data_IF_850756515603
#
_entry.id   IF_850756515603
#
_cell.length_a   1.000
_cell.length_b   1.000
_cell.length_c   1.000
_cell.angle_alpha   90.00
_cell.angle_beta   90.00
_cell.angle_gamma   90.00
#
_symmetry.space_group_name_H-M   'P 1'
#
loop_
_entity.id
_entity.type
_entity.pdbx_description
1 polymer ?
#
# COMPACT_ATOMS: atom_id res chain seq x y z
N UNK A 1 6.21 18.90 6.68
CA UNK A 1 7.51 19.56 7.70
C UNK A 1 8.58 19.02 8.61
N UNK A 2 9.00 19.49 8.27
CA UNK A 2 10.69 19.37 9.51
C UNK A 2 11.09 17.80 8.86
N UNK A 3 11.12 17.98 7.91
CA UNK A 3 11.70 16.53 7.32
C UNK A 3 13.90 17.65 7.35
N UNK A 4 14.27 16.42 7.20
CA UNK A 4 15.85 16.66 7.66
C UNK A 4 16.63 15.35 6.69
N UNK A 5 17.52 15.34 6.53
CA UNK A 5 19.04 15.00 5.88
C UNK A 5 20.03 14.74 6.76
N UNK A 6 20.64 14.20 6.96
CA UNK A 6 21.58 13.59 8.18
C UNK A 6 22.76 13.43 7.39
N UNK A 7 23.68 14.42 7.83
CA UNK A 7 25.42 13.97 7.68
C UNK A 7 25.98 13.08 9.01
N UNK A 8 26.28 12.11 8.36
CA UNK A 8 27.22 10.86 9.48
C UNK A 8 28.35 11.12 8.92
N UNK A 9 29.29 11.42 10.03
CA UNK A 9 31.27 11.45 10.52
C UNK A 9 31.43 10.37 10.98
N UNK A 10 32.40 9.47 10.78
CA UNK A 10 33.06 8.40 11.25
C UNK A 10 34.79 8.39 10.95
N UNK A 11 34.99 7.67 11.61
CA UNK A 11 36.47 7.45 11.25
C UNK A 11 36.56 6.73 9.92
N UNK A 12 35.71 6.39 9.49
CA UNK A 12 36.01 5.44 7.71
C UNK A 12 35.70 6.35 7.02
N UNK A 13 34.82 7.46 7.09
CA UNK A 13 34.50 8.61 5.96
C UNK A 13 32.93 8.71 6.55
N UNK A 14 32.99 9.80 5.66
CA UNK A 14 31.47 10.60 5.56
C UNK A 14 30.62 10.49 4.43
N UNK A 15 28.93 10.27 5.11
CA UNK A 15 28.25 9.55 4.85
C UNK A 15 26.62 10.87 4.51
N UNK A 16 25.62 11.23 3.92
CA UNK A 16 24.83 11.90 3.80
C UNK A 16 23.88 10.89 3.42
N UNK A 17 22.88 10.82 4.06
CA UNK A 17 21.17 10.36 3.78
C UNK A 17 20.21 11.50 4.05
N UNK A 18 19.64 11.54 2.99
CA UNK A 18 19.21 12.81 2.40
C UNK A 18 17.96 12.82 2.71
N UNK A 19 17.41 11.75 3.25
CA UNK A 19 15.84 11.11 3.53
C UNK A 19 14.72 11.38 2.13
N UNK A 20 14.05 11.20 2.74
CA UNK A 20 12.76 12.28 1.26
C UNK A 20 13.12 13.63 1.01
N UNK A 21 13.40 13.56 -0.26
CA UNK A 21 13.73 15.16 0.02
C UNK A 21 12.89 15.44 -1.63
N UNK A 22 12.98 16.74 -1.93
CA UNK A 22 11.94 17.52 -3.39
C UNK A 22 13.40 18.75 -2.82
N UNK A 23 13.41 19.46 -4.18
CA UNK A 23 14.25 20.87 -4.18
C UNK A 23 12.96 21.52 -4.24
N UNK A 24 11.93 22.10 -3.72
CA UNK A 24 10.97 22.87 -3.86
C UNK A 24 11.75 24.29 -3.52
N UNK A 25 11.75 25.49 -4.79
CA UNK A 25 12.37 26.91 -4.53
C UNK A 25 10.97 28.01 -4.43
N UNK A 26 10.18 27.70 -4.09
CA UNK A 26 8.93 28.43 -3.47
C UNK A 26 7.95 27.51 -2.20
N UNK A 27 8.58 27.12 -1.53
CA UNK A 27 7.86 25.96 -0.36
C UNK A 27 7.02 27.32 0.10
N UNK A 28 5.75 26.36 1.04
CA UNK A 28 4.61 27.56 1.32
C UNK A 28 4.89 28.07 3.39
N UNK A 29 6.16 27.30 3.45
CA UNK A 29 6.45 27.39 5.00
C UNK A 29 7.81 28.10 4.57
N UNK A 30 8.46 28.52 3.42
CA UNK A 30 9.38 28.95 3.31
C UNK A 30 10.82 28.58 3.90
N UNK A 31 10.87 27.51 4.04
CA UNK A 31 11.63 26.99 4.30
C UNK A 31 12.70 26.05 3.33
N UNK A 32 13.33 26.42 2.95
CA UNK A 32 14.11 25.66 1.39
C UNK A 32 14.92 24.64 1.68
N UNK A 33 14.83 23.63 0.83
CA UNK A 33 16.35 22.65 1.28
C UNK A 33 17.94 23.39 1.05
N UNK A 34 18.56 23.23 2.31
CA UNK A 34 19.64 23.45 2.29
C UNK A 34 20.63 23.47 1.77
N UNK A 35 20.79 23.59 0.37
CA UNK A 35 21.43 23.56 -0.39
C UNK A 35 22.55 23.87 -0.78
N UNK A 36 23.02 25.50 0.52
CA UNK A 36 24.28 25.88 0.87
C UNK A 36 25.00 25.13 1.42
N UNK A 37 24.40 24.33 2.70
CA UNK A 37 25.03 23.47 3.85
C UNK A 37 25.19 22.08 2.81
N UNK A 38 24.39 21.48 1.94
CA UNK A 38 24.83 20.56 1.15
C UNK A 38 25.88 20.65 0.44
N UNK A 39 26.06 21.83 -0.05
CA UNK A 39 27.02 22.66 -1.25
C UNK A 39 28.77 22.37 0.01
N UNK A 40 28.77 23.14 1.39
CA UNK A 40 29.59 23.21 1.74
C UNK A 40 30.20 21.68 2.38
N UNK A 41 29.90 20.90 2.60
CA UNK A 41 29.42 19.67 2.92
C UNK A 41 30.34 18.93 1.77
N UNK A 42 29.33 18.99 0.49
CA UNK A 42 30.40 18.80 -0.52
C UNK A 42 31.72 19.11 -0.60
N UNK A 43 31.55 20.42 -0.81
CA UNK A 43 33.75 20.88 -0.46
C UNK A 43 34.17 20.34 0.29
N UNK A 44 33.89 20.07 1.46
CA UNK A 44 34.71 19.13 2.51
C UNK A 44 35.13 17.73 2.31
N UNK A 45 34.00 16.77 0.93
CA UNK A 45 34.17 15.87 0.53
C UNK A 45 32.97 14.93 1.17
N UNK A 46 32.57 14.10 0.24
CA UNK A 46 31.56 13.75 1.07
C UNK A 46 31.85 11.83 0.34
N UNK A 47 31.84 10.86 1.06
CA UNK A 47 32.03 9.43 0.40
C UNK A 47 31.29 8.71 -0.31
N UNK A 48 30.34 8.85 0.63
CA UNK A 48 29.01 8.14 0.83
C UNK A 48 27.58 8.66 0.88
N UNK A 49 26.58 9.10 -0.81
CA UNK A 49 25.59 10.25 -0.87
C UNK A 49 24.52 9.13 -0.92
N UNK A 50 23.49 8.77 -0.06
CA UNK A 50 22.33 7.58 0.05
C UNK A 50 21.04 9.00 -0.12
N UNK A 51 20.41 9.01 -1.69
CA UNK A 51 20.08 9.41 -2.27
C UNK A 51 18.51 8.94 -2.68
N UNK A 52 17.38 9.56 -2.22
CA UNK A 52 15.98 9.19 -2.47
C UNK A 52 15.46 8.99 -3.96
N UNK A 53 15.40 7.81 -4.15
CA UNK A 53 14.84 7.92 -5.68
C UNK A 53 13.87 7.55 -6.28
N UNK A 54 12.86 7.44 -5.46
CA UNK A 54 11.18 7.32 -5.76
C UNK A 54 10.58 8.31 -7.06
N UNK A 55 10.97 9.20 -7.78
CA UNK A 55 11.45 9.85 -8.76
C UNK A 55 12.28 10.10 -10.00
N UNK A 56 13.17 8.73 -9.63
CA UNK A 56 14.71 9.30 -10.09
C UNK A 56 14.00 8.60 -11.81
N UNK A 57 13.18 8.16 -11.88
CA UNK A 57 12.67 7.88 -14.03
C UNK A 57 11.60 8.88 -14.34
N UNK A 58 11.52 10.01 -13.57
CA UNK A 58 10.44 11.01 -13.87
C UNK A 58 11.46 12.09 -14.44
N UNK A 59 11.33 12.77 -15.72
CA UNK A 59 11.97 13.56 -16.11
C UNK A 59 11.84 15.28 -15.89
N UNK A 60 12.62 15.88 -15.88
CA UNK A 60 12.52 17.07 -15.25
C UNK A 60 12.30 17.25 -13.85
N UNK A 61 11.89 18.56 -13.14
CA UNK A 61 11.40 19.27 -11.99
C UNK A 61 9.99 19.12 -11.79
N UNK A 62 10.22 18.67 -10.29
CA UNK A 62 8.87 19.13 -9.29
C UNK A 62 8.31 20.38 -9.63
N UNK A 63 7.24 20.17 -10.12
CA UNK A 63 6.54 21.86 -9.99
C UNK A 63 6.77 22.17 -8.27
N UNK A 64 6.74 23.73 -8.18
CA UNK A 64 6.55 24.07 -6.81
C UNK A 64 5.26 24.15 -5.94
N UNK A 65 5.04 23.65 -4.78
CA UNK A 65 4.11 23.79 -4.21
C UNK A 65 2.73 24.57 -4.06
N UNK A 66 3.91 25.85 -4.49
CA UNK A 66 2.73 27.04 -4.73
C UNK A 66 1.93 27.08 -6.16
N UNK A 67 1.93 26.25 -7.30
CA UNK A 67 1.24 26.13 -8.41
C UNK A 67 -0.04 25.56 -8.18
N UNK A 68 -0.42 24.82 -7.07
CA UNK A 68 -1.53 23.93 -6.77
C UNK A 68 -2.72 25.06 -6.26
N UNK A 69 -1.98 26.50 -6.21
CA UNK A 69 -3.29 27.09 -5.46
C UNK A 69 -3.96 27.85 -6.20
N UNK A 70 -3.87 28.30 -7.33
CA UNK A 70 -4.90 28.84 -8.56
C UNK A 70 -5.93 27.54 -8.60
N UNK A 71 -5.63 26.12 -8.84
CA UNK A 71 -6.36 24.88 -9.23
C UNK A 71 -7.30 24.78 -7.99
N UNK A 72 -6.97 24.71 -6.80
CA UNK A 72 -7.69 25.08 -5.71
C UNK A 72 -8.65 25.70 -5.38
N UNK A 73 -8.14 27.21 -5.87
CA UNK A 73 -8.72 28.62 -6.08
C UNK A 73 -10.29 28.23 -6.74
N UNK A 74 -9.70 28.06 -7.73
CA UNK A 74 -11.03 28.02 -9.29
C UNK A 74 -12.03 26.98 -8.76
N UNK A 75 -11.14 25.17 -7.95
CA UNK A 75 -11.94 24.28 -7.42
C UNK A 75 -13.36 24.80 -6.29
N UNK A 76 -12.99 25.67 -5.00
CA UNK A 76 -13.27 26.34 -4.25
C UNK A 76 -14.43 27.60 -4.95
N UNK A 77 -13.89 28.19 -5.76
CA UNK A 77 -14.89 29.30 -6.48
C UNK A 77 -16.33 28.58 -7.32
N UNK A 78 -15.91 27.61 -8.27
CA UNK A 78 -16.82 26.95 -9.04
C UNK A 78 -17.48 26.13 -8.15
N UNK A 79 -17.31 25.63 -6.79
CA UNK A 79 -18.33 24.57 -6.34
C UNK A 79 -19.46 25.34 -5.62
N UNK A 80 -20.69 24.61 -5.69
CA UNK A 80 -21.79 25.37 -5.74
C UNK A 80 -22.71 24.19 -4.72
N UNK A 81 -22.17 23.54 -4.23
CA UNK A 81 -21.79 22.43 -2.46
C UNK A 81 -21.11 22.12 -1.87
N UNK A 82 -21.25 21.09 -1.21
CA UNK A 82 -19.68 20.93 -0.46
C UNK A 82 -19.07 20.46 -1.24
N UNK A 83 -17.73 20.55 -0.94
CA UNK A 83 -16.41 20.08 -1.30
C UNK A 83 -15.59 18.70 -0.48
N UNK A 84 -15.48 18.08 -1.00
CA UNK A 84 -14.96 16.70 -0.14
C UNK A 84 -13.27 16.84 -0.92
N UNK A 85 -11.89 17.03 0.21
CA UNK A 85 -11.03 17.01 -0.05
C UNK A 85 -10.50 15.89 0.52
N UNK A 86 -9.69 15.02 -0.45
CA UNK A 86 -8.79 13.99 0.05
C UNK A 86 -7.55 14.22 -0.06
N UNK A 87 -6.67 13.52 1.29
CA UNK A 87 -5.26 13.65 0.94
C UNK A 87 -4.68 13.38 1.72
N UNK A 88 -3.50 13.26 1.95
CA UNK A 88 -2.70 12.28 3.28
C UNK A 88 -2.66 13.00 4.22
N UNK A 89 -2.71 12.23 5.56
CA UNK A 89 -2.75 13.23 6.41
C UNK A 89 -1.74 13.46 6.92
N UNK A 90 -0.17 13.31 6.84
CA UNK A 90 0.77 14.00 7.26
C UNK A 90 1.11 15.21 5.98
N UNK A 91 0.65 15.38 5.15
CA UNK A 91 1.01 16.42 4.25
C UNK A 91 0.31 17.74 4.81
N UNK A 92 0.66 18.12 5.60
CA UNK A 92 0.23 19.48 6.46
C UNK A 92 0.35 20.91 5.50
N UNK A 93 1.18 21.23 4.56
CA UNK A 93 0.91 21.89 3.97
C UNK A 93 -0.14 21.93 3.15
N UNK A 94 -0.37 20.82 2.48
CA UNK A 94 -1.85 20.74 1.51
C UNK A 94 -3.29 21.13 2.07
N UNK A 95 -2.76 20.23 3.89
CA UNK A 95 -4.25 20.77 4.30
C UNK A 95 -4.28 22.45 4.97
N UNK A 96 -3.50 23.13 5.17
CA UNK A 96 -2.94 24.55 5.25
C UNK A 96 -3.65 25.46 3.91
N UNK A 97 -3.52 24.99 2.81
CA UNK A 97 -3.81 25.85 1.64
C UNK A 97 -5.35 24.78 1.64
N UNK A 98 -6.10 24.13 1.60
CA UNK A 98 -7.28 23.68 1.87
C UNK A 98 -8.20 24.97 2.96
N UNK A 99 -7.65 24.96 4.49
CA UNK A 99 -8.02 26.13 5.14
C UNK A 99 -8.03 27.42 4.73
N UNK A 100 -6.93 27.62 4.18
CA UNK A 100 -6.83 29.07 3.66
C UNK A 100 -8.21 29.37 2.80
N UNK A 101 -7.95 28.38 1.82
CA UNK A 101 -9.04 28.35 0.55
C UNK A 101 -10.40 28.46 1.10
N UNK A 102 -10.83 27.43 1.99
CA UNK A 102 -11.97 27.09 2.88
C UNK A 102 -12.32 28.71 3.78
N UNK A 103 -11.60 29.10 4.35
CA UNK A 103 -11.33 30.34 5.13
C UNK A 103 -12.40 31.37 3.83
N UNK A 104 -11.31 31.87 3.39
CA UNK A 104 -11.46 32.80 1.51
C UNK A 104 -12.61 33.09 1.17
N UNK A 105 -13.29 31.88 1.20
CA UNK A 105 -14.72 31.46 0.33
C UNK A 105 -16.08 31.51 1.50
N UNK A 106 -15.72 31.95 2.47
CA UNK A 106 -16.32 31.39 3.95
C UNK A 106 -16.90 30.15 4.01
N UNK A 107 -16.30 29.00 3.63
CA UNK A 107 -16.70 27.67 3.85
C UNK A 107 -15.93 27.54 5.36
N UNK A 108 -16.65 26.21 5.52
CA UNK A 108 -16.22 25.30 7.61
C UNK A 108 -15.63 24.30 7.06
N UNK A 109 -14.48 24.11 7.78
CA UNK A 109 -13.88 22.60 7.59
C UNK A 109 -13.86 21.54 8.34
N UNK A 110 -14.22 20.53 8.11
CA UNK A 110 -14.50 19.44 8.82
C UNK A 110 -13.18 18.43 8.29
N UNK A 111 -12.39 17.49 9.43
CA UNK A 111 -11.13 16.52 9.37
C UNK A 111 -11.92 15.68 9.62
N UNK A 112 -11.74 14.52 8.44
CA UNK A 112 -12.39 13.26 8.55
C UNK A 112 -11.55 11.99 8.36
N UNK A 113 -11.70 11.21 9.44
CA UNK A 113 -10.48 10.06 9.79
C UNK A 113 -9.84 10.53 11.03
N UNK A 114 -9.37 9.15 11.85
CA UNK A 114 -8.49 9.40 12.90
C UNK A 114 -7.32 9.98 12.38
N UNK A 115 -6.35 9.56 11.70
CA UNK A 115 -5.30 10.19 11.46
C UNK A 115 -5.10 11.52 10.86
N UNK A 116 -6.19 12.04 10.22
CA UNK A 116 -6.22 13.66 9.66
C UNK A 116 -6.70 14.15 11.18
N UNK A 117 -7.80 14.14 11.66
CA UNK A 117 -7.84 14.50 13.23
C UNK A 117 -6.91 14.99 13.85
N UNK A 118 -6.51 13.47 13.90
CA UNK A 118 -4.98 13.33 15.00
C UNK A 118 -3.86 14.05 14.87
N UNK A 119 -3.33 14.39 13.22
CA UNK A 119 -1.87 14.89 12.95
C UNK A 119 -2.46 16.31 12.77
N UNK A 120 -3.82 16.67 12.46
CA UNK A 120 -3.74 17.94 12.10
C UNK A 120 -4.05 18.92 13.39
N UNK A 121 -4.25 18.17 15.01
CA UNK A 121 -4.26 18.56 16.07
C UNK A 121 -2.77 18.85 16.47
N UNK A 122 -2.01 17.77 16.17
CA UNK A 122 -0.49 18.10 16.08
C UNK A 122 -0.04 19.06 16.01
N UNK A 123 -0.38 19.43 14.26
CA UNK A 123 0.02 20.28 13.88
C UNK A 123 -0.39 21.86 14.02
N UNK A 124 -1.17 22.20 14.88
CA UNK A 124 -1.43 23.05 15.10
C UNK A 124 -1.05 23.58 15.91
N UNK A 125 -0.55 22.52 16.95
CA UNK A 125 0.06 22.55 18.94
C UNK A 125 1.37 22.86 18.54
N UNK A 126 1.98 22.46 17.61
CA UNK A 126 3.26 22.16 17.29
C UNK A 126 3.61 23.83 16.24
N UNK A 127 2.35 24.75 15.79
CA UNK A 127 2.71 25.88 14.83
C UNK A 127 2.60 25.77 13.67
N UNK A 128 2.71 24.50 12.91
CA UNK A 128 2.83 23.57 11.44
C UNK A 128 1.69 24.13 10.73
N UNK A 129 0.57 24.58 11.26
CA UNK A 129 -0.84 24.54 10.94
C UNK A 129 -1.55 25.73 11.43
N UNK A 130 -1.52 26.94 10.94
CA UNK A 130 -2.23 27.71 11.15
C UNK A 130 -3.99 27.94 10.81
N UNK A 131 -4.55 27.83 11.89
CA UNK A 131 -6.41 27.89 11.98
C UNK A 131 -6.81 29.02 11.65
N UNK A 132 -7.55 29.73 11.21
CA UNK A 132 -8.12 31.12 11.34
C UNK A 132 -9.43 30.44 12.08
N UNK A 133 -9.63 31.79 12.76
CA UNK A 133 -11.14 31.63 14.09
C UNK A 133 -12.01 31.18 13.21
N UNK A 134 -12.78 30.51 14.03
CA UNK A 134 -14.07 30.09 13.36
C UNK A 134 -13.95 28.79 11.93
N UNK A 135 -13.15 28.83 11.56
CA UNK A 135 -12.16 28.26 10.41
C UNK A 135 -12.89 26.25 10.35
N UNK A 136 -13.20 25.95 11.56
CA UNK A 136 -12.91 24.71 11.94
C UNK A 136 -14.46 24.16 12.91
N UNK A 137 -14.51 23.24 11.95
CA UNK A 137 -15.59 22.67 12.82
C UNK A 137 -15.78 21.34 13.01
N UNK A 138 -16.80 20.48 14.31
CA UNK A 138 -16.39 19.20 14.12
C UNK A 138 -18.16 18.45 13.49
N UNK A 139 -17.69 17.29 13.34
CA UNK A 139 -18.28 16.43 12.68
C UNK A 139 -20.21 16.36 13.28
N UNK A 140 -20.49 16.98 14.23
CA UNK A 140 -21.96 16.73 14.99
C UNK A 140 -22.65 18.49 14.19
N UNK A 141 -21.62 19.44 14.25
CA UNK A 141 -21.52 20.59 14.22
C UNK A 141 -21.92 21.01 12.53
N UNK A 142 -21.20 19.98 11.55
CA UNK A 142 -21.54 20.07 10.17
C UNK A 142 -22.77 19.93 9.98
N UNK A 143 -23.78 19.30 10.72
CA UNK A 143 -25.24 18.69 10.00
C UNK A 143 -25.98 19.79 10.23
N UNK A 144 -25.44 21.10 10.87
CA UNK A 144 -26.63 22.41 11.22
C UNK A 144 -25.82 23.79 10.22
N UNK A 145 -25.27 23.16 9.44
CA UNK A 145 -24.91 23.89 7.83
C UNK A 145 -24.73 23.54 6.90
N UNK A 146 -25.28 24.76 6.28
CA UNK A 146 -25.38 24.46 4.68
C UNK A 146 -23.98 23.76 4.03
N UNK A 147 -24.73 22.65 2.99
CA UNK A 147 -23.81 22.39 2.28
C UNK A 147 -22.66 23.19 1.22
N UNK A 148 -22.98 23.95 0.84
CA UNK A 148 -22.38 25.24 0.24
C UNK A 148 -21.29 25.65 1.22
N UNK A 149 -21.42 25.77 2.37
CA UNK A 149 -20.23 26.22 3.24
C UNK A 149 -19.33 25.15 3.94
N UNK A 150 -19.73 23.97 3.30
CA UNK A 150 -18.71 22.84 3.48
C UNK A 150 -17.77 22.68 2.69
N UNK A 151 -16.49 22.13 3.87
CA UNK A 151 -15.60 21.11 3.55
C UNK A 151 -14.80 20.38 4.00
N UNK A 152 -15.09 19.13 3.44
CA UNK A 152 -14.29 17.87 4.18
C UNK A 152 -13.53 17.62 3.65
N UNK A 153 -12.14 17.34 4.89
CA UNK A 153 -10.44 17.10 4.51
C UNK A 153 -10.67 15.92 5.21
N UNK A 154 -10.40 14.22 4.02
CA UNK A 154 -10.74 13.51 4.05
C UNK A 154 -8.95 12.35 4.22
N UNK A 155 -9.17 11.45 5.19
CA UNK A 155 -8.27 10.61 4.60
C UNK A 155 -8.87 9.84 3.39
N UNK A 156 -7.91 8.73 3.39
CA UNK A 156 -8.63 7.69 1.58
C UNK A 156 -7.88 8.13 0.55
N UNK A 157 -6.93 8.68 0.13
CA UNK A 157 -6.61 9.65 -1.16
C UNK A 157 -6.26 8.37 -2.14
N UNK A 158 -5.27 7.18 -1.21
CA UNK A 158 -4.96 6.16 -2.08
C UNK A 158 -6.10 5.00 -2.76
N UNK A 159 -7.32 5.44 -2.43
CA UNK A 159 -8.65 3.89 -2.61
C UNK A 159 -8.67 3.22 -1.22
N UNK A 160 -8.40 3.79 -0.38
CA UNK A 160 -8.57 2.49 0.79
C UNK A 160 -9.54 2.99 1.30
N UNK A 161 -10.21 1.30 1.36
CA UNK A 161 -12.37 1.15 1.13
C UNK A 161 -12.40 1.65 2.85
N UNK A 162 -11.62 1.13 3.88
CA UNK A 162 -12.26 1.52 4.69
C UNK A 162 -11.29 3.23 5.51
N UNK A 163 -10.74 3.85 4.53
CA UNK A 163 -10.40 5.28 5.05
C UNK A 163 -11.80 6.02 4.85
N UNK A 164 -12.14 7.32 4.97
CA UNK A 164 -13.14 8.66 4.86
C UNK A 164 -13.30 8.39 3.65
N UNK A 165 -12.29 9.04 2.60
CA UNK A 165 -13.37 8.84 1.06
C UNK A 165 -13.84 7.27 0.82
N UNK A 166 -13.23 6.37 1.16
CA UNK A 166 -13.66 5.18 0.41
C UNK A 166 -14.88 4.35 1.02
N UNK A 167 -15.21 4.64 2.16
CA UNK A 167 -16.75 4.84 2.80
C UNK A 167 -17.17 5.84 2.23
N UNK A 168 -17.11 6.92 2.00
CA UNK A 168 -18.02 7.95 1.54
C UNK A 168 -18.32 7.21 -0.02
N UNK A 169 -17.58 6.50 -0.66
CA UNK A 169 -17.35 6.66 -2.62
C UNK A 169 -17.97 5.00 -2.39
N UNK A 170 -18.40 4.02 -1.11
CA UNK A 170 -19.29 3.22 -0.62
C UNK A 170 -20.22 3.56 -0.20
N UNK A 171 -21.17 4.81 0.42
CA UNK A 171 -22.08 5.30 0.72
C UNK A 171 -22.46 4.40 2.23
N UNK A 172 -21.54 3.62 2.80
CA UNK A 172 -21.13 3.58 4.49
C UNK A 172 -20.70 4.14 4.79
N UNK A 173 -20.70 5.60 4.95
CA UNK A 173 -19.64 6.46 5.99
C UNK A 173 -21.19 7.06 6.96
N UNK A 174 -21.10 6.86 7.97
CA UNK A 174 -22.31 7.22 8.31
C UNK A 174 -23.18 8.66 8.87
N UNK A 175 -21.80 9.98 8.35
CA UNK A 175 -22.74 11.31 8.83
C UNK A 175 -22.37 12.12 7.55
N UNK A 176 -21.86 10.92 6.27
CA UNK A 176 -21.33 11.66 5.09
C UNK A 176 -21.61 11.00 3.93
N UNK A 177 -22.51 11.81 3.22
CA UNK A 177 -23.13 11.12 1.90
C UNK A 177 -22.40 12.02 0.63
N UNK A 178 -22.84 11.50 -0.95
CA UNK A 178 -22.13 11.92 -1.91
C UNK A 178 -23.86 12.12 -2.97
N UNK A 179 -23.86 13.71 -3.18
CA UNK A 179 -24.90 14.04 -4.15
C UNK A 179 -24.14 14.56 -5.06
N UNK A 180 -25.29 14.71 -6.45
CA UNK A 180 -24.99 15.14 -7.37
C UNK A 180 -24.48 16.61 -7.45
N UNK A 181 -23.91 17.19 -8.23
CA UNK A 181 -22.98 18.12 -8.36
C UNK A 181 -21.97 18.57 -6.62
N UNK A 182 -21.97 18.03 -5.98
CA UNK A 182 -20.83 18.00 -4.67
C UNK A 182 -19.27 18.09 -5.33
N UNK A 183 -18.06 18.74 -5.17
CA UNK A 183 -17.20 18.35 -5.76
C UNK A 183 -16.55 17.84 -5.00
N UNK A 184 -15.62 16.80 -5.36
CA UNK A 184 -14.16 16.34 -4.69
C UNK A 184 -12.93 16.19 -5.77
N UNK A 185 -12.23 16.42 -4.27
CA UNK A 185 -10.90 16.98 -4.76
C UNK A 185 -9.82 15.88 -4.35
N UNK A 186 -9.28 14.99 -5.69
CA UNK A 186 -8.25 13.83 -5.08
C UNK A 186 -6.99 14.69 -4.90
N UNK A 187 -6.50 15.70 -3.81
CA UNK A 187 -5.28 16.20 -3.67
C UNK A 187 -3.73 15.09 -3.41
N UNK A 188 -3.70 14.44 -4.35
CA UNK A 188 -2.27 13.33 -3.71
C UNK A 188 -2.39 12.93 -4.64
N UNK A 189 -0.78 12.26 -5.32
CA UNK A 189 -0.41 11.55 -5.93
C UNK A 189 -1.06 10.10 -6.24
N UNK A 190 -1.24 9.42 -7.37
CA UNK A 190 -1.23 7.85 -7.10
C UNK A 190 0.05 7.55 -6.57
N UNK A 191 0.39 6.40 -5.47
CA UNK A 191 1.19 5.89 -5.18
C UNK A 191 1.28 4.48 -6.30
N UNK A 192 2.43 4.18 -6.75
CA UNK A 192 2.39 3.06 -7.77
C UNK A 192 2.17 2.05 -7.24
N UNK A 193 1.02 0.88 -7.41
CA UNK A 193 0.14 -0.20 -7.34
C UNK A 193 -0.67 0.04 -6.61
N UNK A 194 -1.45 1.74 -6.53
CA UNK A 194 -2.58 1.57 -5.98
C UNK A 194 -3.89 1.90 -7.12
N UNK A 195 -3.47 2.40 -7.95
CA UNK A 195 -4.21 3.06 -9.21
C UNK A 195 -5.71 2.35 -9.71
N UNK A 196 -5.79 1.28 -9.17
CA UNK A 196 -7.22 0.27 -9.63
C UNK A 196 -7.88 0.57 -8.42
N UNK A 197 -7.70 0.66 -7.26
CA UNK A 197 -8.17 1.09 -5.71
C UNK A 197 -8.75 2.49 -6.19
N UNK A 198 -8.13 3.68 -6.69
CA UNK A 198 -8.23 5.04 -6.83
C UNK A 198 -8.95 5.17 -8.20
N UNK A 199 -9.24 4.34 -8.97
CA UNK A 199 -10.16 4.16 -10.41
C UNK A 199 -11.59 4.02 -9.84
N UNK A 200 -11.41 2.82 -8.98
CA UNK A 200 -12.95 2.30 -8.79
C UNK A 200 -13.41 3.36 -7.79
N UNK A 201 -12.69 4.05 -6.90
CA UNK A 201 -13.51 5.25 -6.01
C UNK A 201 -13.90 6.39 -6.62
N UNK A 202 -13.22 6.77 -7.78
CA UNK A 202 -13.57 7.98 -8.29
C UNK A 202 -14.60 7.51 -9.48
N UNK A 203 -14.87 6.22 -10.30
CA UNK A 203 -16.08 5.83 -10.79
C UNK A 203 -17.32 5.64 -9.97
N UNK A 204 -16.91 5.39 -8.56
CA UNK A 204 -18.09 5.06 -7.74
C UNK A 204 -18.45 6.46 -7.89
N UNK A 205 -17.72 7.88 -7.47
CA UNK A 205 -17.81 9.48 -6.72
C UNK A 205 -18.81 9.64 -8.09
N UNK A 206 -18.16 9.67 -9.25
CA UNK A 206 -18.34 10.03 -10.87
C UNK A 206 -19.85 9.54 -10.77
N UNK A 207 -20.19 8.34 -10.52
CA UNK A 207 -21.52 7.63 -10.66
C UNK A 207 -22.69 8.39 -10.07
N UNK A 208 -22.07 8.38 -8.83
CA UNK A 208 -22.96 9.72 -7.78
C UNK A 208 -23.51 10.75 -8.32
N UNK A 209 -22.95 11.04 -9.45
CA UNK A 209 -23.13 12.70 -10.12
C UNK A 209 -22.22 13.76 -9.56
N UNK A 210 -21.22 13.27 -8.37
CA UNK A 210 -20.10 14.43 -8.10
C UNK A 210 -19.04 14.43 -9.28
N UNK A 211 -18.49 15.90 -9.47
CA UNK A 211 -17.69 16.71 -10.12
C UNK A 211 -16.29 16.03 -9.27
N UNK A 212 -15.08 15.28 -9.83
CA UNK A 212 -14.44 15.18 -9.44
C UNK A 212 -12.68 15.41 -10.45
N UNK A 213 -12.39 16.36 -9.20
CA UNK A 213 -11.20 16.49 -10.11
C UNK A 213 -9.74 16.31 -9.16
N UNK A 214 -8.70 15.79 -10.04
CA UNK A 214 -7.54 15.02 -9.71
C UNK A 214 -6.41 15.24 -10.69
N UNK A 215 -5.45 14.56 -10.44
CA UNK A 215 -3.86 14.88 -11.22
C UNK A 215 -4.30 15.21 -13.14
N UNK A 216 -4.77 14.35 -13.42
CA UNK A 216 -5.31 14.01 -14.75
C UNK A 216 -5.93 15.42 -15.53
N UNK A 217 -6.75 15.99 -14.44
CA UNK A 217 -7.87 17.11 -15.15
C UNK A 217 -7.31 18.60 -14.42
N UNK A 218 -6.51 18.97 -13.21
CA UNK A 218 -5.95 19.85 -12.51
C UNK A 218 -5.11 19.60 -12.14
N UNK A 219 -4.21 21.27 -11.79
CA UNK A 219 -2.86 21.07 -11.25
C UNK A 219 -3.57 20.96 -9.85
N UNK A 220 -3.55 19.76 -9.10
CA UNK A 220 -3.93 19.87 -7.58
C UNK A 220 -2.97 18.89 -6.42
N UNK A 221 -1.99 19.16 -7.69
CA UNK A 221 -0.63 17.86 -6.93
C UNK A 221 0.46 18.06 -7.17
N UNK A 222 1.40 18.30 -6.43
CA UNK A 222 2.88 18.10 -6.95
C UNK A 222 3.53 16.82 -5.85
N UNK A 223 4.48 16.34 -6.33
CA UNK A 223 5.08 15.13 -5.68
C UNK A 223 6.05 15.95 -4.32
N UNK A 224 6.43 15.16 -3.11
CA UNK A 224 7.27 15.21 -2.26
C UNK A 224 8.84 15.01 -2.39
N UNK A 225 8.53 14.27 -4.07
CA UNK A 225 10.07 13.64 -3.72
C UNK A 225 10.42 13.99 -5.14
N UNK A 226 11.89 14.18 -5.90
CA UNK A 226 13.03 14.95 -6.35
C UNK A 226 12.66 13.85 -7.53
N UNK A 227 12.31 14.26 -9.08
CA UNK A 227 13.03 13.92 -10.12
C UNK A 227 14.12 13.56 -10.29
N UNK A 228 14.27 13.66 -11.63
CA UNK A 228 15.71 13.04 -12.36
C UNK A 228 16.17 14.97 -12.49
N UNK A 229 15.84 16.09 -12.70
CA UNK A 229 16.14 17.37 -13.49
C UNK A 229 16.86 17.60 -11.50
N UNK A 230 16.00 17.35 -10.54
CA UNK A 230 16.78 18.26 -9.27
C UNK A 230 17.37 17.35 -8.56
N UNK A 231 17.71 15.42 -8.82
CA UNK A 231 18.61 14.99 -8.52
C UNK A 231 19.83 15.25 -9.64
N UNK A 232 19.87 15.69 -10.39
CA UNK A 232 21.07 16.18 -11.16
C UNK A 232 21.63 17.40 -10.12
N UNK A 233 20.87 18.01 -9.74
CA UNK A 233 21.36 19.36 -9.43
C UNK A 233 22.45 19.27 -7.68
N UNK A 234 21.34 17.86 -7.10
CA UNK A 234 21.50 17.57 -6.24
C UNK A 234 23.24 16.79 -6.23
N UNK A 235 23.40 16.10 -7.12
CA UNK A 235 24.73 14.96 -7.31
C UNK A 235 25.89 16.16 -7.58
N UNK A 236 25.26 17.14 -8.64
CA UNK A 236 26.47 18.19 -8.82
C UNK A 236 26.93 19.19 -7.82
N UNK A 237 25.95 19.63 -6.94
CA UNK A 237 26.38 20.25 -5.88
C UNK A 237 27.36 19.50 -4.55
N UNK A 238 26.70 18.72 -4.56
CA UNK A 238 27.29 17.76 -3.20
C UNK A 238 28.52 16.56 -3.79
N UNK A 239 28.74 16.68 -5.05
CA UNK A 239 29.93 16.16 -5.75
C UNK A 239 30.71 14.35 -5.10
N UNK A 240 30.05 13.25 -4.83
CA UNK A 240 30.23 12.22 -3.63
C UNK A 240 30.57 11.47 -4.25
N UNK A 241 32.06 10.93 -3.87
CA UNK A 241 32.58 9.65 -4.58
C UNK A 241 32.08 8.64 -4.80
N UNK A 242 31.37 8.03 -3.70
CA UNK A 242 30.57 6.72 -4.29
C UNK A 242 28.59 7.14 -3.68
N UNK A 243 27.65 6.56 -4.50
CA UNK A 243 26.60 7.01 -4.77
C UNK A 243 26.09 5.72 -4.32
N UNK A 244 25.06 5.72 -3.05
CA UNK A 244 24.22 4.56 -3.00
C UNK A 244 22.91 4.90 -2.88
N UNK A 245 21.96 4.53 -3.83
CA UNK A 245 20.62 4.59 -4.13
C UNK A 245 19.59 3.82 -3.28
N UNK A 246 18.81 5.33 -2.64
CA UNK A 246 17.74 4.46 -1.25
C UNK A 246 16.53 4.55 -1.54
N UNK A 247 15.40 4.35 -1.18
CA UNK A 247 14.39 4.86 -0.99
C UNK A 247 13.42 4.58 -2.94
N UNK A 248 13.14 3.14 -2.91
CA UNK A 248 12.42 2.63 -4.36
C UNK A 248 12.59 1.21 -4.81
N UNK A 249 11.54 0.92 -5.15
CA UNK A 249 11.96 -0.45 -6.40
C UNK A 249 13.01 -0.62 -6.95
N UNK A 250 13.64 -1.28 -7.40
CA UNK A 250 15.11 -1.87 -7.98
C UNK A 250 15.18 -1.24 -9.10
N UNK A 251 14.20 -0.72 -10.25
CA UNK A 251 14.47 0.05 -11.00
C UNK A 251 14.21 1.38 -11.26
N UNK A 252 14.04 1.98 -9.79
CA UNK A 252 14.57 3.25 -9.18
C UNK A 252 15.89 3.53 -8.91
N UNK A 253 16.25 2.24 -7.97
CA UNK A 253 17.48 2.83 -7.43
C UNK A 253 18.28 2.74 -8.78
N UNK A 254 18.37 1.90 -9.40
CA UNK A 254 19.15 1.58 -10.90
C UNK A 254 19.05 3.12 -11.72
N UNK A 255 18.01 3.26 -11.06
CA UNK A 255 17.80 5.24 -12.41
C UNK A 255 18.72 5.95 -11.68
N UNK A 256 18.64 6.19 -10.54
CA UNK A 256 19.06 7.24 -9.43
C UNK A 256 20.78 7.03 -9.73
N UNK A 257 21.25 5.67 -9.57
CA UNK A 257 22.68 5.30 -9.73
C UNK A 257 23.36 6.25 -11.13
N UNK A 258 21.93 5.50 -12.12
CA UNK A 258 22.50 6.12 -13.81
C UNK A 258 22.65 7.73 -13.64
N UNK A 259 21.90 8.24 -12.72
CA UNK A 259 21.69 9.80 -12.76
C UNK A 259 23.25 10.07 -11.86
N UNK A 260 23.36 9.31 -11.13
CA UNK A 260 25.02 9.73 -9.83
C UNK A 260 25.99 9.80 -11.29
N UNK A 261 26.19 8.94 -12.06
CA UNK A 261 27.04 8.15 -13.15
C UNK A 261 27.21 9.51 -14.32
N UNK A 262 25.88 10.00 -14.50
CA UNK A 262 25.79 11.27 -15.40
C UNK A 262 26.81 12.57 -14.75
N UNK A 263 26.16 12.49 -13.68
CA UNK A 263 27.61 14.15 -12.90
C UNK A 263 28.52 13.66 -12.52
N UNK A 264 29.28 12.46 -12.58
CA UNK A 264 30.53 12.40 -12.91
C UNK A 264 30.37 10.91 -11.84
N UNK A 265 30.25 10.80 -10.93
CA UNK A 265 30.43 9.24 -10.28
C UNK A 265 30.98 8.21 -10.93
N UNK A 266 32.37 7.50 -10.68
CA UNK A 266 32.40 6.17 -11.56
C UNK A 266 31.37 5.42 -11.27
N UNK A 267 30.90 4.23 -12.33
CA UNK A 267 30.31 3.47 -12.64
C UNK A 267 30.10 2.38 -11.53
N UNK A 268 31.82 1.96 -10.85
CA UNK A 268 31.83 1.40 -10.19
C UNK A 268 31.85 1.59 -8.41
N UNK A 269 31.43 2.65 -8.41
CA UNK A 269 31.23 3.45 -7.27
C UNK A 269 29.79 3.40 -7.02
N UNK A 270 29.01 3.17 -7.80
CA UNK A 270 27.44 2.96 -7.36
C UNK A 270 27.45 1.78 -6.87
N UNK A 271 26.65 2.17 -5.92
CA UNK A 271 26.25 0.57 -4.78
C UNK A 271 24.61 0.56 -5.17
N UNK A 272 24.07 -0.05 -5.86
CA UNK A 272 23.28 -0.80 -5.77
C UNK A 272 22.75 -1.71 -4.40
N UNK A 273 22.34 -1.36 -3.08
CA UNK A 273 22.08 -2.49 -2.10
C UNK A 273 20.22 -2.39 -1.93
N UNK A 274 20.38 -3.77 -1.47
CA UNK A 274 19.08 -4.76 -1.03
C UNK A 274 18.69 -4.88 0.34
N UNK A 275 17.56 -4.53 0.50
CA UNK A 275 16.98 -5.08 2.00
C UNK A 275 18.14 -6.33 2.97
N UNK A 276 19.06 -6.36 3.61
CA UNK A 276 19.84 -7.01 4.68
C UNK A 276 21.40 -7.66 3.92
N UNK A 277 21.75 -6.37 2.84
CA UNK A 277 22.89 -6.41 2.34
C UNK A 277 24.01 -5.55 3.49
N UNK A 278 25.50 -5.90 3.45
CA UNK A 278 26.13 -5.22 4.44
C UNK A 278 27.32 -4.10 3.47
N UNK A 279 26.79 -2.76 3.28
CA UNK A 279 27.72 -2.34 2.48
C UNK A 279 28.76 -1.58 4.12
N UNK A 280 29.88 -1.91 3.30
CA UNK A 280 31.36 -1.44 3.90
C UNK A 280 31.44 -0.32 3.51
N UNK A 281 32.21 1.25 4.32
CA UNK A 281 32.66 2.16 3.96
C UNK A 281 34.19 2.32 4.18
N UNK A 282 34.94 1.77 3.07
CA UNK A 282 36.58 1.68 3.69
C UNK A 282 37.09 2.52 2.68
N UNK A 283 37.95 3.46 3.25
CA UNK A 283 38.83 4.78 2.47
C UNK A 283 37.93 5.63 1.64
N UNK A 284 37.15 5.98 2.43
CA UNK A 284 35.91 6.50 1.54
C UNK A 284 35.59 5.55 -0.25
N UNK A 285 35.46 3.96 -0.40
CA UNK A 285 35.05 3.36 -0.95
C UNK A 285 33.87 2.32 0.04
N UNK A 286 32.46 2.19 -1.09
CA UNK A 286 31.39 1.89 -0.75
C UNK A 286 31.11 0.53 -1.52
N UNK A 287 31.05 -0.55 -0.75
CA UNK A 287 31.24 -1.77 -1.87
C UNK A 287 29.82 -2.77 -0.64
N UNK A 288 29.34 -3.55 -1.29
CA UNK A 288 28.21 -4.86 -0.72
C UNK A 288 29.27 -5.66 -0.38
N UNK A 289 29.85 -5.86 1.02
CA UNK A 289 30.49 -6.76 1.31
C UNK A 289 29.93 -8.20 2.49
N UNK A 290 29.03 -8.18 2.02
CA UNK A 290 28.10 -9.60 2.63
C UNK A 290 26.73 -9.55 2.94
N UNK A 291 25.94 -10.02 3.67
CA UNK A 291 24.62 -9.81 4.06
C UNK A 291 24.31 -10.30 5.82
N UNK A 292 23.01 -9.49 5.89
CA UNK A 292 22.42 -10.24 7.06
C UNK A 292 21.20 -10.69 6.70
N UNK A 293 20.71 -11.42 8.16
CA UNK A 293 18.93 -11.74 7.54
C UNK A 293 18.39 -10.71 7.86
N UNK A 294 17.48 -10.68 7.26
CA UNK A 294 16.50 -9.51 6.69
C UNK A 294 15.13 -10.44 6.03
N UNK A 295 14.03 -10.27 6.97
CA UNK A 295 12.63 -10.63 6.18
C UNK A 295 11.68 -9.82 6.75
N UNK A 296 9.94 -9.84 6.03
CA UNK A 296 9.23 -9.48 6.12
C UNK A 296 8.56 -9.88 7.94
N UNK A 297 8.15 -8.67 8.96
CA UNK A 297 7.37 -9.18 9.98
C UNK A 297 5.85 -9.05 9.53
N UNK A 298 5.29 -9.68 9.05
CA UNK A 298 3.47 -9.81 8.81
C UNK A 298 2.88 -9.27 10.31
N UNK A 299 2.24 -8.38 10.19
CA UNK A 299 1.16 -7.56 11.12
C UNK A 299 -0.52 -8.37 10.84
N UNK A 300 -1.36 -9.34 11.76
CA UNK A 300 -2.52 -9.45 11.33
C UNK A 300 -3.48 -9.42 12.50
N UNK A 301 -4.25 -7.82 12.70
CA UNK A 301 -4.60 -7.69 13.79
C UNK A 301 -4.12 -7.56 14.72
N UNK A 302 -3.82 -8.25 16.24
CA UNK A 302 -3.07 -7.67 17.54
C UNK A 302 -2.04 -8.53 17.39
N UNK A 303 -1.70 -10.04 16.23
CA UNK A 303 -0.63 -10.88 15.78
C UNK A 303 0.71 -10.20 15.50
N UNK A 304 1.84 -10.13 16.17
CA UNK A 304 2.88 -9.59 15.41
C UNK A 304 3.92 -10.99 14.81
N UNK A 305 4.42 -10.90 13.34
CA UNK A 305 5.36 -12.01 13.28
C UNK A 305 4.85 -13.28 13.54
N UNK A 306 3.33 -13.67 13.60
CA UNK A 306 2.82 -15.12 13.56
C UNK A 306 2.57 -15.39 12.34
N UNK A 307 1.96 -14.49 11.26
CA UNK A 307 1.71 -15.09 9.67
C UNK A 307 2.68 -15.37 9.63
N UNK A 308 3.20 -16.41 8.63
CA UNK A 308 4.18 -17.21 7.77
C UNK A 308 3.85 -16.92 6.24
N UNK A 309 4.64 -16.65 5.47
CA UNK A 309 4.06 -17.25 3.98
C UNK A 309 3.60 -18.00 3.18
N UNK A 310 3.74 -19.43 4.48
CA UNK A 310 3.10 -20.80 4.04
C UNK A 310 1.24 -20.13 4.42
N UNK A 311 1.14 -19.42 5.52
CA UNK A 311 -0.24 -19.42 5.97
C UNK A 311 -0.72 -18.28 4.65
N UNK A 312 0.01 -17.56 4.15
CA UNK A 312 -0.56 -16.19 3.15
C UNK A 312 -0.68 -16.69 1.99
N UNK A 313 -0.02 -18.03 1.48
CA UNK A 313 0.02 -18.80 0.30
C UNK A 313 -1.62 -19.69 0.20
N UNK A 314 -1.94 -20.54 1.63
CA UNK A 314 -3.13 -20.66 2.26
C UNK A 314 -4.43 -19.89 1.89
N UNK A 315 -4.25 -19.10 2.10
CA UNK A 315 -4.96 -17.26 1.99
C UNK A 315 -5.14 -17.36 0.58
N UNK A 316 -4.23 -17.02 0.08
CA UNK A 316 -4.54 -16.71 -1.18
C UNK A 316 -4.91 -17.89 -2.20
N UNK A 317 -4.96 -19.75 -1.93
CA UNK A 317 -5.64 -20.27 -2.70
C UNK A 317 -6.67 -20.57 -2.56
N UNK A 318 -7.36 -19.99 -0.90
CA UNK A 318 -8.30 -19.86 0.06
C UNK A 318 -9.44 -18.80 -0.94
N UNK A 319 -8.83 -17.53 -1.19
CA UNK A 319 -9.29 -16.29 -2.17
C UNK A 319 -9.57 -16.89 -3.55
N UNK A 320 -8.68 -17.42 -4.09
CA UNK A 320 -8.81 -18.07 -5.29
C UNK A 320 -9.76 -18.56 -6.52
N UNK A 321 -9.22 -20.12 -5.24
CA UNK A 321 -9.31 -20.95 -5.88
C UNK A 321 -10.58 -21.54 -4.80
N UNK A 322 -10.54 -21.16 -3.58
CA UNK A 322 -12.16 -21.94 -2.65
C UNK A 322 -11.61 -23.01 -1.78
N UNK A 323 -12.42 -23.96 -1.48
CA UNK A 323 -12.31 -25.48 -0.70
C UNK A 323 -13.24 -26.02 -1.16
N UNK A 324 -12.64 -27.24 -1.01
CA UNK A 324 -13.41 -28.75 -1.36
C UNK A 324 -13.22 -30.07 -0.31
N UNK A 325 -14.36 -29.91 0.91
CA UNK A 325 -14.25 -30.68 1.88
C UNK A 325 -15.13 -32.45 1.56
N UNK A 326 -14.10 -33.50 1.71
CA UNK A 326 -15.15 -34.37 1.54
C UNK A 326 -15.21 -35.39 2.71
N UNK A 327 -15.97 -35.92 3.60
CA UNK A 327 -16.23 -36.63 4.37
C UNK A 327 -16.72 -37.92 4.00
N UNK A 328 -15.75 -39.28 4.92
CA UNK A 328 -16.35 -40.42 4.44
C UNK A 328 -16.19 -40.99 5.84
N UNK A 329 -16.69 -42.09 6.52
CA UNK A 329 -17.01 -43.13 7.26
C UNK A 329 -16.55 -44.53 6.95
N UNK A 330 -15.71 -44.99 7.13
CA UNK A 330 -15.25 -46.50 6.97
C UNK A 330 -14.76 -47.27 7.85
N UNK A 331 -14.64 -48.15 7.49
CA UNK A 331 -14.93 -49.52 8.89
C UNK A 331 -13.46 -50.06 8.12
N UNK A 332 -12.14 -50.03 8.87
CA UNK A 332 -11.13 -50.67 8.68
C UNK A 332 -11.06 -52.36 8.59
N UNK A 333 -11.88 -53.09 9.72
CA UNK A 333 -11.59 -54.25 9.79
C UNK A 333 -12.45 -54.95 8.87
N UNK A 334 -13.64 -54.19 8.60
CA UNK A 334 -14.80 -55.21 7.05
C UNK A 334 -14.13 -54.70 6.03
N UNK A 335 -13.21 -53.71 5.73
CA UNK A 335 -12.95 -52.76 4.87
C UNK A 335 -14.00 -52.40 3.85
N UNK A 336 -14.39 -51.83 4.59
CA UNK A 336 -15.95 -51.02 3.36
C UNK A 336 -16.17 -49.83 4.49
N UNK A 337 -16.46 -48.90 3.31
CA UNK A 337 -17.50 -47.80 3.30
C UNK A 337 -18.40 -47.71 3.60
N UNK A 338 -19.08 -47.00 5.28
CA UNK A 338 -19.73 -47.21 6.09
C UNK A 338 -20.92 -45.77 5.58
N UNK A 339 -20.34 -45.01 5.02
CA UNK A 339 -20.96 -43.70 4.66
C UNK A 339 -20.21 -42.34 4.25
N UNK A 340 -20.59 -41.94 3.29
CA UNK A 340 -20.15 -40.89 1.92
C UNK A 340 -19.52 -41.44 0.81
N UNK A 341 -18.71 -40.79 0.24
CA UNK A 341 -18.07 -39.46 0.74
C UNK A 341 -18.71 -38.43 0.69
N UNK A 342 -19.28 -37.59 1.55
CA UNK A 342 -19.89 -35.98 0.99
C UNK A 342 -18.76 -34.95 0.71
N UNK A 343 -19.28 -34.64 -0.41
CA UNK A 343 -18.32 -33.56 -0.76
C UNK A 343 -18.87 -32.33 -0.59
N UNK A 344 -18.21 -31.31 -0.21
CA UNK A 344 -18.89 -29.85 0.20
C UNK A 344 -18.20 -28.89 -0.43
N UNK A 345 -18.95 -28.23 -1.16
CA UNK A 345 -18.00 -27.20 -2.00
C UNK A 345 -18.18 -25.86 -0.93
N UNK A 346 -17.55 -24.74 -1.12
CA UNK A 346 -17.77 -23.51 -0.93
C UNK A 346 -16.80 -22.54 -1.97
N UNK A 347 -17.41 -21.95 -2.45
CA UNK A 347 -17.04 -20.86 -3.73
C UNK A 347 -17.05 -21.49 -4.59
N UNK A 348 -17.48 -22.83 -5.24
CA UNK A 348 -17.63 -23.46 -6.83
C UNK A 348 -18.56 -23.78 -6.99
N UNK A 349 -18.75 -22.87 -8.48
CA UNK A 349 -20.42 -22.61 -8.98
C UNK A 349 -21.10 -23.94 -9.41
N UNK A 350 -20.23 -24.87 -9.25
CA UNK A 350 -20.94 -26.32 -9.95
C UNK A 350 -22.01 -27.23 -9.11
N UNK A 351 -22.67 -27.73 -9.84
CA UNK A 351 -23.52 -28.72 -9.37
C UNK A 351 -22.95 -29.66 -8.59
N UNK A 352 -23.49 -30.48 -7.62
CA UNK A 352 -23.09 -31.96 -6.31
C UNK A 352 -23.03 -33.10 -7.65
N UNK A 353 -24.05 -32.81 -8.93
CA UNK A 353 -24.15 -34.22 -9.52
C UNK A 353 -22.98 -34.28 -10.38
N UNK A 354 -21.82 -33.38 -10.75
CA UNK A 354 -20.99 -33.58 -11.50
C UNK A 354 -19.97 -34.27 -10.19
N UNK A 355 -20.03 -34.33 -9.60
CA UNK A 355 -18.81 -35.44 -8.27
C UNK A 355 -19.04 -36.59 -8.05
N UNK A 356 -20.55 -37.16 -8.71
CA UNK A 356 -20.90 -38.67 -8.52
C UNK A 356 -20.01 -39.86 -9.14
N UNK A 357 -19.47 -39.43 -10.36
CA UNK A 357 -18.60 -40.01 -10.75
C UNK A 357 -17.03 -40.10 -9.86
N UNK A 358 -16.74 -38.95 -9.20
CA UNK A 358 -15.81 -38.97 -8.40
C UNK A 358 -15.73 -39.95 -6.85
N UNK A 359 -17.33 -39.83 -6.26
CA UNK A 359 -17.56 -40.25 -4.95
C UNK A 359 -17.30 -42.13 -5.31
N UNK A 360 -18.22 -42.48 -6.28
CA UNK A 360 -17.58 -44.05 -6.94
C UNK A 360 -16.19 -44.36 -6.76
N UNK A 361 -15.16 -43.68 -7.65
CA UNK A 361 -14.01 -44.03 -7.78
C UNK A 361 -13.22 -43.75 -6.10
N UNK A 362 -13.48 -42.41 -5.51
CA UNK A 362 -12.81 -42.81 -4.24
C UNK A 362 -13.45 -43.53 -3.47
N UNK A 363 -14.55 -44.29 -3.00
CA UNK A 363 -15.40 -45.38 -2.59
C UNK A 363 -14.37 -46.57 -3.07
N UNK A 364 -14.00 -46.80 -4.46
CA UNK A 364 -13.55 -47.87 -4.61
C UNK A 364 -12.36 -48.25 -4.54
N UNK A 365 -11.64 -46.85 -4.43
CA UNK A 365 -10.13 -46.88 -3.94
C UNK A 365 -10.14 -47.26 -2.71
N UNK A 366 -10.87 -46.38 -1.71
CA UNK A 366 -10.19 -46.83 -0.34
C UNK A 366 -10.78 -48.35 0.19
N UNK A 367 -12.17 -48.66 -0.18
CA UNK A 367 -11.79 -50.47 -0.47
C UNK A 367 -10.97 -50.99 -0.87
N UNK A 368 -10.27 -51.25 -2.15
CA UNK A 368 -8.95 -52.20 -2.99
C UNK A 368 -7.88 -51.42 -1.59
N UNK A 369 -8.07 -50.24 -1.35
CA UNK A 369 -6.32 -50.24 -0.07
C UNK A 369 -6.77 -50.84 0.83
N UNK A 370 -8.39 -50.77 1.94
CA UNK A 370 -8.15 -51.48 2.81
C UNK A 370 -8.37 -52.68 2.86
N UNK A 371 -8.66 -53.45 1.66
CA UNK A 371 -8.57 -54.92 1.39
C UNK A 371 -7.31 -55.46 1.35
N UNK A 372 -6.01 -54.54 0.74
CA UNK A 372 -4.79 -55.04 0.86
C UNK A 372 -4.17 -54.31 1.93
N UNK A 373 -5.12 -54.77 3.21
CA UNK A 373 -4.78 -54.00 4.39
C UNK A 373 -4.14 -52.38 5.19
N UNK A 374 -4.21 -52.02 3.99
CA UNK A 374 -4.42 -50.38 4.61
C UNK A 374 -5.16 -50.09 6.06
N UNK A 375 -5.27 -49.73 7.42
CA UNK A 375 -5.86 -49.07 8.16
C UNK A 375 -5.70 -48.03 8.61
N UNK A 376 -4.40 -47.28 8.37
CA UNK A 376 -4.40 -45.50 8.81
C UNK A 376 -5.11 -44.93 7.75
N UNK A 377 -5.75 -44.46 8.80
CA UNK A 377 -6.58 -43.54 8.04
C UNK A 377 -5.81 -41.90 8.06
N UNK A 378 -4.37 -41.73 7.94
CA UNK A 378 -4.12 -40.96 7.40
C UNK A 378 -3.66 -41.19 5.95
N UNK A 379 -3.56 -42.24 5.49
CA UNK A 379 -2.98 -42.58 4.08
C UNK A 379 -4.14 -43.04 3.36
N UNK A 380 -5.69 -43.33 3.80
CA UNK A 380 -7.03 -43.22 3.40
C UNK A 380 -7.02 -41.63 3.04
N UNK A 381 -6.98 -40.88 4.07
CA UNK A 381 -6.80 -39.24 3.60
C UNK A 381 -6.40 -39.24 2.32
N UNK A 382 -5.13 -39.40 2.33
CA UNK A 382 -3.65 -39.42 0.88
C UNK A 382 -4.68 -39.96 -0.15
N UNK A 383 -4.94 -40.84 0.14
CA UNK A 383 -5.84 -41.58 -1.61
C UNK A 383 -7.02 -40.67 -1.84
N UNK A 384 -7.90 -40.47 -0.74
CA UNK A 384 -9.15 -39.69 -0.91
C UNK A 384 -8.87 -38.45 -1.43
N UNK A 385 -7.43 -37.68 -1.03
CA UNK A 385 -7.11 -35.94 -1.48
C UNK A 385 -6.78 -36.16 -3.14
N UNK A 386 -5.79 -37.74 -3.10
CA UNK A 386 -5.11 -37.60 -4.68
C UNK A 386 -6.45 -37.53 -5.43
N UNK A 387 -7.27 -38.57 -5.45
CA UNK A 387 -8.35 -38.95 -6.26
C UNK A 387 -9.05 -37.99 -6.37
N UNK A 388 -9.52 -36.90 -5.63
CA UNK A 388 -10.41 -35.94 -5.50
C UNK A 388 -9.34 -34.70 -6.82
N UNK A 389 -8.09 -34.39 -6.16
CA UNK A 389 -7.70 -33.22 -7.13
C UNK A 389 -7.32 -33.87 -8.12
N UNK A 390 -6.84 -35.01 -8.47
CA UNK A 390 -6.66 -35.36 -10.09
C UNK A 390 -7.90 -35.24 -10.63
N UNK A 391 -9.24 -35.52 -10.34
CA UNK A 391 -10.21 -35.10 -11.05
C UNK A 391 -10.74 -33.85 -11.29
N UNK A 392 -10.69 -32.77 -10.01
CA UNK A 392 -10.92 -31.59 -9.79
C UNK A 392 -10.08 -31.27 -11.02
N UNK A 393 -8.41 -31.08 -11.16
CA UNK A 393 -7.90 -30.46 -11.89
C UNK A 393 -7.94 -30.79 -13.68
N UNK A 394 -8.40 -32.29 -13.89
CA UNK A 394 -8.90 -32.79 -15.37
C UNK A 394 -10.28 -32.50 -15.66
N UNK A 395 -11.48 -32.22 -14.69
CA UNK A 395 -12.50 -32.08 -15.20
C UNK A 395 -12.84 -30.47 -15.03
N UNK A 396 -12.18 -29.54 -14.14
CA UNK A 396 -12.66 -28.15 -13.30
C UNK A 396 -11.37 -27.15 -13.87
N UNK A 397 -10.28 -27.95 -14.53
CA UNK A 397 -8.78 -26.93 -14.51
C UNK A 397 -8.32 -26.03 -13.19
N UNK A 398 -9.09 -26.70 -12.18
CA UNK A 398 -8.87 -25.73 -10.84
C UNK A 398 -8.06 -26.59 -9.85
N UNK A 399 -7.59 -25.98 -9.15
CA UNK A 399 -6.26 -26.56 -7.74
C UNK A 399 -7.00 -25.61 -6.86
N UNK A 400 -8.27 -26.65 -5.82
CA UNK A 400 -9.11 -25.56 -4.55
C UNK A 400 -8.58 -26.51 -3.57
N UNK A 401 -7.74 -25.61 -2.37
CA UNK A 401 -7.76 -26.33 -1.34
C UNK A 401 -8.77 -27.58 -0.95
N UNK A 402 -8.33 -28.93 -0.22
CA UNK A 402 -9.00 -30.39 -0.67
C UNK A 402 -8.66 -30.42 1.00
N UNK A 403 -9.40 -30.43 1.67
CA UNK A 403 -9.67 -30.71 2.98
C UNK A 403 -10.39 -32.31 3.03
N UNK A 404 -9.56 -33.53 3.37
CA UNK A 404 -9.79 -34.87 3.33
C UNK A 404 -10.36 -34.93 5.06
N UNK A 405 -11.58 -35.49 5.41
CA UNK A 405 -11.86 -36.17 6.39
C UNK A 405 -11.62 -37.81 6.55
N UNK A 406 -11.79 -38.82 7.26
CA UNK A 406 -12.00 -40.30 7.07
C UNK A 406 -12.06 -40.79 8.72
N UNK A 407 -13.20 -41.02 9.03
CA UNK A 407 -13.50 -41.34 10.34
C UNK A 407 -13.34 -42.87 10.12
N UNK A 408 -12.99 -43.70 11.37
CA UNK A 408 -12.98 -44.91 11.24
C UNK A 408 -13.90 -45.31 12.61
N UNK A 409 -15.03 -46.07 12.28
CA UNK A 409 -15.71 -46.77 13.47
C UNK A 409 -15.15 -48.11 14.42
N UNK A 410 -14.06 -48.18 13.78
CA UNK A 410 -13.42 -49.28 14.73
C UNK A 410 -12.49 -48.94 15.74
N UNK A 411 -12.28 -47.32 15.77
CA UNK A 411 -11.68 -47.08 16.81
C UNK A 411 -12.14 -46.18 17.93
N UNK A 412 -13.42 -46.01 17.49
CA UNK A 412 -14.52 -45.29 18.74
C UNK A 412 -15.36 -46.95 19.80
N UNK A 413 -14.60 -47.45 19.52
CA UNK A 413 -15.00 -48.92 20.27
C UNK A 413 -13.23 -48.99 21.76
N UNK A 414 -12.97 -47.72 21.74
CA UNK A 414 -12.08 -47.64 22.72
C UNK A 414 -11.99 -46.85 23.62
N UNK A 415 -13.44 -46.62 24.53
CA UNK A 415 -13.38 -46.24 25.64
C UNK A 415 -14.15 -46.69 26.48
#
# INVERSE_FOLDING_TARGET
>A
PDALAVCVKTPAGTLIDTGDIKLDQLPLDHRLTDLVEFGKLGEQGIDLLMADSTNAEVPGFVKPETTIGPALDRAFAEATRKIIVASFSSHVHRVQQVVDAAHKYGRKVVFVGRSMVRNMSIAADLGYLHIPENTVVDLKQAKDIQDDKLVYMCTGSQGEPMAALGRIADGIHKDITVNELDTVILASSLIPGNEHEVYKVINKLVQMGARVINKDNAAIHVSGHCNEGELLYLYNIVKPKCAMPIHGEHRHLVANGSIAVKTGVDPKNVVLAEDGDVVDLYHGNAAVVGSVPCGYVYVDGDSVGELTDEELEKRRILGTEGFVSSFIVVNTDSADVVAGPKIYLNAVAEDESDFEKVRSQIVFQLQDAMMHGEKDTYKLQQIMRRTLGSWIARALRRKPMIVPVVANISENNQE
#
